data_IF_346534010147
#
_entry.id   IF_346534010147
#
_cell.length_a   1.000
_cell.length_b   1.000
_cell.length_c   1.000
_cell.angle_alpha   90.00
_cell.angle_beta   90.00
_cell.angle_gamma   90.00
#
_symmetry.space_group_name_H-M   'P 1'
#
loop_
_entity.id
_entity.type
_entity.pdbx_description
1 polymer ?
#
# COMPACT_ATOMS: atom_id res chain seq x y z
N UNK A 1 -16.10 -2.04 4.00
CA UNK A 1 -14.64 -3.22 3.86
C UNK A 1 -14.64 -2.55 2.03
N UNK A 2 -14.24 -2.67 1.69
CA UNK A 2 -13.51 -2.13 0.33
C UNK A 2 -13.47 -3.71 -0.44
N UNK A 3 -13.52 -3.63 -1.49
CA UNK A 3 -14.05 -5.18 -2.38
C UNK A 3 -12.74 -5.28 -3.06
N UNK A 4 -11.86 -4.27 -3.37
CA UNK A 4 -10.54 -4.19 -3.88
C UNK A 4 -9.56 -4.92 -2.93
N UNK A 5 -9.82 -4.60 -1.81
CA UNK A 5 -9.16 -5.07 -0.44
C UNK A 5 -9.12 -6.60 -0.34
N UNK A 6 -10.40 -7.30 -0.18
CA UNK A 6 -10.55 -8.49 -0.22
C UNK A 6 -9.93 -9.57 -1.29
N UNK A 7 -10.12 -8.41 -2.66
CA UNK A 7 -10.19 -9.44 -3.74
C UNK A 7 -7.96 -9.53 -3.79
N UNK A 8 -7.65 -8.44 -3.68
CA UNK A 8 -6.25 -8.55 -3.33
C UNK A 8 -5.60 -9.48 -2.54
N UNK A 9 -6.22 -9.64 -1.07
CA UNK A 9 -5.88 -10.16 -0.18
C UNK A 9 -6.13 -12.08 -0.36
N UNK A 10 -6.72 -12.04 -0.66
CA UNK A 10 -7.46 -13.71 -1.56
C UNK A 10 -6.49 -14.18 -2.39
N UNK A 11 -5.49 -13.31 -3.07
CA UNK A 11 -4.38 -14.24 -4.03
C UNK A 11 -3.55 -14.20 -2.97
N UNK A 12 -2.86 -13.90 -2.25
CA UNK A 12 -2.04 -14.60 -1.15
C UNK A 12 -2.69 -15.70 0.18
N UNK A 13 -1.91 -16.48 0.57
CA UNK A 13 -1.85 -17.69 1.45
C UNK A 13 -2.37 -16.67 2.85
N UNK A 14 -3.13 -16.98 3.44
CA UNK A 14 -3.01 -16.76 5.21
C UNK A 14 -2.21 -16.17 5.73
N UNK A 15 -1.31 -17.54 6.23
CA UNK A 15 -0.22 -17.67 6.43
C UNK A 15 1.47 -16.87 5.58
N UNK A 16 0.91 -16.79 4.85
CA UNK A 16 1.84 -16.04 3.92
C UNK A 16 2.55 -14.50 4.24
N UNK A 17 4.08 -14.16 4.38
CA UNK A 17 4.51 -13.41 4.77
C UNK A 17 3.86 -11.84 4.09
N UNK A 18 3.05 -11.75 2.45
CA UNK A 18 2.58 -10.76 1.71
C UNK A 18 1.07 -10.24 2.83
N UNK A 19 0.71 -11.31 2.96
CA UNK A 19 -0.98 -11.65 3.44
C UNK A 19 -0.46 -10.50 4.78
N UNK A 20 0.50 -10.80 5.81
CA UNK A 20 0.38 -10.62 6.92
C UNK A 20 0.79 -9.00 6.31
N UNK A 21 1.49 -8.65 6.10
CA UNK A 21 2.41 -7.42 5.49
C UNK A 21 1.20 -6.65 4.68
N UNK A 22 0.24 -6.84 3.63
CA UNK A 22 -1.15 -6.10 2.85
C UNK A 22 -2.00 -5.84 4.27
N UNK A 23 -2.28 -6.83 4.78
CA UNK A 23 -3.24 -6.80 5.76
C UNK A 23 -2.88 -5.49 6.72
N UNK A 24 -1.82 -5.73 7.01
CA UNK A 24 -1.31 -4.66 8.11
C UNK A 24 -0.94 -3.08 7.85
N UNK A 25 -0.74 -3.14 6.95
CA UNK A 25 -0.35 -1.99 5.97
C UNK A 25 -1.19 -1.07 5.28
N UNK A 26 -2.52 -2.24 4.93
CA UNK A 26 -3.46 -1.35 4.12
C UNK A 26 -3.91 -0.08 4.02
N UNK A 27 -3.72 0.85 5.19
CA UNK A 27 -3.98 1.63 5.49
C UNK A 27 -3.04 2.77 4.81
N UNK A 28 -1.44 2.24 4.72
CA UNK A 28 -0.48 3.02 3.97
C UNK A 28 -0.93 2.81 2.36
N UNK A 29 -1.90 1.94 1.82
CA UNK A 29 -1.81 1.88 0.53
C UNK A 29 -3.17 3.10 -0.22
N UNK A 30 -3.70 3.07 1.19
CA UNK A 30 -5.07 4.04 0.82
C UNK A 30 -4.30 5.74 1.04
N UNK A 31 -3.22 5.84 1.51
CA UNK A 31 -2.67 7.35 1.55
C UNK A 31 -2.06 7.61 0.83
N UNK A 32 -2.66 8.87 0.53
CA UNK A 32 -1.49 9.67 -0.46
C UNK A 32 -0.02 9.56 -0.97
N UNK A 33 0.56 9.18 -1.26
CA UNK A 33 2.08 8.88 -1.30
C UNK A 33 2.95 10.79 -0.62
N UNK A 34 2.15 11.52 -1.19
CA UNK A 34 2.69 12.96 -1.15
C UNK A 34 2.36 12.83 0.28
N UNK A 35 1.74 12.58 0.96
CA UNK A 35 1.52 12.94 2.28
C UNK A 35 2.18 12.24 3.48
N UNK A 36 3.10 10.95 2.87
CA UNK A 36 3.98 9.97 3.43
C UNK A 36 5.28 10.55 4.14
N UNK A 37 5.15 10.73 5.95
CA UNK A 37 6.57 11.13 6.30
C UNK A 37 7.37 10.21 5.92
N UNK A 38 8.85 11.17 5.98
CA UNK A 38 9.93 10.09 5.68
C UNK A 38 10.81 9.78 7.07
N UNK A 39 10.07 9.74 8.30
CA UNK A 39 10.37 9.38 9.10
C UNK A 39 10.51 7.92 9.43
N UNK A 40 11.61 7.20 9.57
CA UNK A 40 12.14 6.01 10.18
C UNK A 40 11.39 5.62 11.18
N UNK A 41 11.27 3.98 11.38
CA UNK A 41 10.17 3.43 12.47
C UNK A 41 10.90 2.24 12.26
N UNK A 42 11.15 1.55 13.39
CA UNK A 42 11.19 -0.13 13.23
C UNK A 42 9.68 -0.77 13.56
N UNK A 43 9.83 -1.62 12.12
CA UNK A 43 8.86 -2.63 11.57
C UNK A 43 9.00 -3.80 12.08
N UNK A 44 8.22 -4.02 12.58
CA UNK A 44 8.20 -5.59 13.48
C UNK A 44 7.71 -6.70 12.29
N UNK A 45 6.88 -6.46 11.43
CA UNK A 45 7.02 -7.11 10.34
C UNK A 45 8.11 -7.61 9.13
N UNK A 46 9.00 -6.58 8.69
CA UNK A 46 9.77 -6.44 8.44
C UNK A 46 11.45 -6.82 8.84
N UNK A 47 11.26 -6.33 10.70
CA UNK A 47 12.40 -7.06 11.10
C UNK A 47 13.82 -5.42 10.54
N UNK A 48 12.59 -4.56 10.52
CA UNK A 48 14.18 -3.61 9.95
C UNK A 48 13.70 -2.21 10.30
N UNK A 49 14.40 -0.87 10.22
CA UNK A 49 13.84 0.76 10.41
C UNK A 49 13.30 0.75 8.98
N UNK A 50 12.35 1.29 8.83
CA UNK A 50 11.70 1.52 6.95
C UNK A 50 10.46 2.97 7.67
N UNK A 51 11.22 3.85 6.21
CA UNK A 51 9.82 4.85 5.92
C UNK A 51 8.92 4.05 5.52
N UNK A 52 7.65 4.77 5.72
CA UNK A 52 6.37 4.37 5.14
C UNK A 52 6.47 4.48 3.17
N UNK A 53 7.62 4.90 2.91
CA UNK A 53 7.72 5.07 1.07
C UNK A 53 8.00 3.37 1.21
N UNK A 54 9.53 3.43 1.84
CA UNK A 54 9.71 1.84 1.66
C UNK A 54 8.89 0.57 1.64
N UNK A 55 8.46 1.09 2.80
CA UNK A 55 7.07 0.18 3.17
C UNK A 55 6.03 -0.29 2.15
N UNK A 56 5.71 0.39 1.30
CA UNK A 56 4.55 0.94 0.19
C UNK A 56 5.38 0.29 -0.76
N UNK A 57 6.63 0.80 -1.17
CA UNK A 57 7.32 0.09 -2.63
C UNK A 57 7.74 -1.22 -2.00
N UNK A 58 8.01 -2.13 -1.04
CA UNK A 58 7.76 -3.78 -0.82
C UNK A 58 6.33 -4.07 -0.82
N UNK A 59 5.69 -3.17 -0.81
CA UNK A 59 4.30 -4.17 -0.69
C UNK A 59 4.13 -4.20 -2.22
N UNK A 60 4.24 -2.80 -2.75
CA UNK A 60 3.93 -2.63 -4.11
C UNK A 60 4.68 -3.59 -4.96
N UNK A 61 5.69 -4.28 -4.41
CA UNK A 61 7.04 -5.16 -5.47
C UNK A 61 6.16 -6.73 -5.18
N UNK A 62 5.47 -6.98 -4.38
CA UNK A 62 4.66 -8.27 -3.75
C UNK A 62 3.66 -8.76 -5.14
N UNK A 63 2.81 -7.92 -5.68
CA UNK A 63 1.77 -8.16 -6.90
C UNK A 63 1.86 -7.33 -7.99
N UNK A 64 2.21 -7.57 -9.04
CA UNK A 64 1.66 -6.20 -9.99
C UNK A 64 0.00 -6.05 -10.28
N UNK A 65 -0.49 -6.71 -9.63
CA UNK A 65 -2.28 -6.12 -9.44
C UNK A 65 -2.09 -5.46 -8.41
N UNK A 66 -1.55 -5.46 -7.57
CA UNK A 66 -1.64 -4.58 -6.30
C UNK A 66 -1.01 -3.36 -6.88
N UNK A 67 0.24 -3.04 -7.56
CA UNK A 67 0.81 -2.14 -8.23
C UNK A 67 -0.38 -1.21 -8.74
N UNK A 68 -1.01 -2.07 -9.93
CA UNK A 68 -1.77 -1.72 -10.97
C UNK A 68 -2.93 -1.29 -10.20
N UNK A 69 -3.64 -1.29 -9.06
CA UNK A 69 -4.77 -0.85 -8.54
C UNK A 69 -4.23 0.59 -7.60
N UNK A 70 -3.38 0.62 -7.15
CA UNK A 70 -2.54 1.50 -6.78
C UNK A 70 -2.42 2.91 -7.52
N UNK A 71 -1.47 2.50 -8.59
CA UNK A 71 -1.42 3.44 -9.99
C UNK A 71 -3.20 4.02 -10.29
N UNK A 72 -3.78 3.11 -10.57
CA UNK A 72 -5.16 3.49 -10.45
C UNK A 72 -5.79 4.67 -9.49
N UNK A 73 -5.95 4.33 -7.94
CA UNK A 73 -6.16 5.27 -6.86
C UNK A 73 -5.57 6.75 -7.38
N UNK A 74 -3.73 6.36 -7.43
CA UNK A 74 -3.19 7.48 -7.47
C UNK A 74 -3.94 8.10 -8.75
N UNK A 75 -4.13 7.94 -9.86
CA UNK A 75 -4.64 8.63 -11.26
C UNK A 75 -5.88 9.28 -10.69
N UNK A 76 -6.76 8.63 -10.24
CA UNK A 76 -8.24 9.19 -9.55
C UNK A 76 -7.59 10.54 -9.06
N UNK A 77 -6.62 9.86 -7.63
CA UNK A 77 -6.76 10.95 -6.84
C UNK A 77 -5.70 12.31 -7.37
N UNK A 78 -4.95 12.39 -8.54
CA UNK A 78 -4.44 13.72 -9.31
C UNK A 78 -5.29 13.97 -10.01
N UNK A 79 -6.74 13.42 -10.76
CA UNK A 79 -7.61 13.91 -11.65
C UNK A 79 -8.52 14.97 -10.53
N UNK A 80 -8.82 14.13 -9.75
CA UNK A 80 -10.01 14.30 -8.43
C UNK A 80 -9.32 15.86 -8.17
N UNK A 81 -7.84 16.14 -7.70
CA UNK A 81 -7.08 17.51 -7.21
C UNK A 81 -6.53 18.78 -8.49
N UNK A 82 -7.17 18.08 -9.75
CA UNK A 82 -6.60 19.02 -10.66
C UNK A 82 -8.19 19.89 -11.19
N UNK A 83 -9.38 18.48 -10.81
CA UNK A 83 -10.99 19.49 -11.28
C UNK A 83 -11.38 20.52 -9.61
N UNK A 84 -10.39 20.59 -8.96
CA UNK A 84 -10.68 21.66 -7.81
C UNK A 84 -10.15 22.61 -7.28
N UNK A 85 -9.60 23.01 -8.91
CA UNK A 85 -8.98 24.34 -8.98
C UNK A 85 -9.48 25.52 -9.73
#
# INVERSE_FOLDING_TARGET
MSRVRVQIMNQFDRKSHEYKAIKRYWKLIQQDSRKLSDKRFYRPTFRIHLTNKEILDKLLSYSEDLRHHYKALSALAFSLSEQGA
#
